data_IF_214946942356
#
_entry.id   IF_214946942356
#
_cell.length_a   1.000
_cell.length_b   1.000
_cell.length_c   1.000
_cell.angle_alpha   90.00
_cell.angle_beta   90.00
_cell.angle_gamma   90.00
#
_symmetry.space_group_name_H-M   'P 1'
#
loop_
_entity.id
_entity.type
_entity.pdbx_description
1 polymer ?
2 non-polymer ?
3 non-polymer ?
4 water ?
#
# COMPACT_ATOMS: atom_id res chain seq x y z
N UNK A 2 11.09 15.51 11.32
CA UNK A 2 11.55 15.34 9.95
C UNK A 2 12.47 14.12 9.87
N UNK A 3 12.70 13.64 8.65
CA UNK A 3 13.53 12.45 8.47
C UNK A 3 14.83 12.74 7.72
N UNK A 4 15.25 14.01 7.71
CA UNK A 4 16.42 14.39 6.92
C UNK A 4 17.73 14.06 7.61
N UNK A 5 17.64 13.56 8.83
CA UNK A 5 18.81 13.11 9.59
C UNK A 5 19.03 11.59 9.56
N UNK A 6 18.13 10.85 8.91
CA UNK A 6 18.37 9.43 8.75
C UNK A 6 19.61 9.25 7.92
N UNK A 7 20.49 8.34 8.33
CA UNK A 7 21.70 8.09 7.56
C UNK A 7 21.85 6.65 7.10
N UNK A 8 20.98 5.77 7.59
CA UNK A 8 21.02 4.35 7.22
C UNK A 8 20.72 4.12 5.73
N UNK A 9 21.19 2.99 5.18
CA UNK A 9 20.96 2.71 3.76
C UNK A 9 19.45 2.63 3.50
N UNK A 10 19.01 3.09 2.34
CA UNK A 10 17.61 3.05 1.99
C UNK A 10 16.77 4.14 2.60
N UNK A 11 17.42 5.13 3.23
CA UNK A 11 16.69 6.21 3.88
C UNK A 11 16.39 7.37 2.93
N UNK A 12 16.83 7.26 1.68
CA UNK A 12 16.57 8.31 0.70
C UNK A 12 15.77 7.79 -0.49
N UNK A 13 14.74 8.54 -0.85
CA UNK A 13 13.96 8.21 -2.03
C UNK A 13 14.76 8.48 -3.30
N UNK A 14 14.92 7.45 -4.12
CA UNK A 14 15.72 7.58 -5.34
C UNK A 14 14.89 7.43 -6.61
N UNK A 15 13.57 7.28 -6.44
CA UNK A 15 12.67 7.24 -7.58
C UNK A 15 11.87 8.55 -7.64
N UNK A 16 11.44 8.93 -8.84
CA UNK A 16 10.63 10.15 -8.99
C UNK A 16 9.21 9.98 -8.46
N UNK A 17 8.69 11.01 -7.79
CA UNK A 17 7.29 11.07 -7.41
C UNK A 17 6.58 12.04 -8.33
N UNK A 18 5.39 11.67 -8.79
CA UNK A 18 4.60 12.56 -9.63
C UNK A 18 5.32 12.88 -10.95
N UNK A 24 5.83 8.64 -22.77
CA UNK A 24 7.05 8.09 -23.35
C UNK A 24 7.12 6.58 -23.15
N UNK A 25 7.04 5.83 -24.27
CA UNK A 25 7.00 4.36 -24.30
C UNK A 25 8.14 3.70 -23.54
N UNK A 26 8.02 2.39 -23.37
CA UNK A 26 9.06 1.58 -22.72
C UNK A 26 9.00 0.18 -23.32
N UNK A 27 9.91 -0.68 -22.89
CA UNK A 27 9.83 -2.09 -23.26
C UNK A 27 8.47 -2.63 -22.88
N UNK A 28 7.75 -3.23 -23.84
CA UNK A 28 6.44 -3.81 -23.56
C UNK A 28 6.53 -5.04 -22.67
N UNK A 29 7.56 -5.86 -22.87
CA UNK A 29 7.74 -7.08 -22.10
C UNK A 29 8.07 -6.83 -20.63
N UNK A 30 7.98 -5.56 -20.21
CA UNK A 30 8.24 -5.15 -18.85
C UNK A 30 7.54 -6.08 -17.84
N UNK A 31 8.26 -6.45 -16.78
CA UNK A 31 7.69 -7.25 -15.69
C UNK A 31 7.67 -6.42 -14.43
N UNK A 32 6.51 -6.32 -13.79
CA UNK A 32 6.37 -5.43 -12.64
C UNK A 32 5.79 -6.16 -11.43
N UNK A 33 6.40 -5.97 -10.27
CA UNK A 33 5.89 -6.52 -9.02
C UNK A 33 5.34 -5.35 -8.21
N UNK A 34 4.02 -5.34 -8.00
CA UNK A 34 3.38 -4.30 -7.20
C UNK A 34 3.33 -4.68 -5.71
N UNK A 35 3.62 -3.71 -4.85
CA UNK A 35 3.59 -3.92 -3.39
C UNK A 35 2.68 -2.90 -2.70
N UNK A 36 1.71 -3.39 -1.93
CA UNK A 36 1.05 -2.53 -0.95
C UNK A 36 2.06 -2.14 0.13
N UNK A 37 1.75 -1.12 0.91
CA UNK A 37 2.66 -0.68 1.98
C UNK A 37 2.18 -1.03 3.39
N UNK A 38 1.04 -0.49 3.78
CA UNK A 38 0.59 -0.68 5.15
C UNK A 38 0.23 -2.14 5.45
N UNK A 39 0.82 -2.68 6.50
CA UNK A 39 0.58 -4.07 6.93
C UNK A 39 1.14 -5.04 5.91
N UNK A 40 1.97 -4.52 5.03
CA UNK A 40 2.61 -5.33 4.00
C UNK A 40 4.13 -5.23 4.12
N UNK A 41 4.65 -4.03 3.97
CA UNK A 41 6.09 -3.83 4.09
C UNK A 41 6.48 -3.70 5.56
N UNK A 42 5.47 -3.62 6.43
CA UNK A 42 5.70 -3.79 7.86
C UNK A 42 4.58 -4.66 8.43
N UNK A 43 4.82 -5.24 9.61
CA UNK A 43 3.88 -6.21 10.17
C UNK A 43 2.66 -5.58 10.82
N UNK A 44 1.51 -6.24 10.68
CA UNK A 44 0.28 -5.74 11.26
C UNK A 44 0.40 -5.66 12.79
N UNK A 45 1.31 -6.46 13.36
CA UNK A 45 1.56 -6.44 14.80
C UNK A 45 2.33 -5.20 15.30
N UNK A 46 2.77 -4.33 14.39
CA UNK A 46 3.34 -3.04 14.79
C UNK A 46 2.24 -2.21 15.46
N UNK A 47 1.00 -2.63 15.25
CA UNK A 47 -0.20 -1.93 15.75
C UNK A 47 -0.42 -0.55 15.14
N UNK A 48 0.29 -0.25 14.05
CA UNK A 48 0.08 1.01 13.35
C UNK A 48 -1.35 1.12 12.85
N UNK A 49 -1.93 0.00 12.41
CA UNK A 49 -3.29 0.03 11.89
C UNK A 49 -4.27 0.40 13.00
N UNK A 50 -3.99 -0.05 14.22
CA UNK A 50 -4.81 0.26 15.36
C UNK A 50 -4.76 1.76 15.67
N UNK A 51 -3.56 2.33 15.61
CA UNK A 51 -3.39 3.77 15.77
C UNK A 51 -4.12 4.56 14.70
N UNK A 52 -4.09 4.06 13.47
CA UNK A 52 -4.78 4.73 12.37
C UNK A 52 -6.29 4.71 12.64
N UNK A 53 -6.81 3.55 12.99
CA UNK A 53 -8.24 3.41 13.25
C UNK A 53 -8.68 4.30 14.41
N UNK A 54 -7.85 4.40 15.45
CA UNK A 54 -8.14 5.29 16.56
C UNK A 54 -8.33 6.72 16.07
N UNK A 55 -7.41 7.18 15.23
CA UNK A 55 -7.45 8.54 14.73
C UNK A 55 -8.65 8.76 13.83
N UNK A 56 -8.91 7.78 12.98
CA UNK A 56 -10.04 7.87 12.06
C UNK A 56 -11.36 7.94 12.82
N UNK A 57 -11.53 7.04 13.79
CA UNK A 57 -12.72 7.04 14.63
C UNK A 57 -12.86 8.37 15.39
N UNK A 58 -11.76 8.92 15.87
CA UNK A 58 -11.79 10.23 16.52
C UNK A 58 -12.29 11.31 15.55
N UNK A 59 -11.82 11.25 14.31
CA UNK A 59 -12.29 12.19 13.30
C UNK A 59 -13.81 12.11 13.08
N UNK A 60 -14.34 10.91 12.90
CA UNK A 60 -15.78 10.75 12.75
C UNK A 60 -16.50 11.38 13.93
N UNK A 61 -15.97 11.21 15.13
CA UNK A 61 -16.65 11.75 16.30
C UNK A 61 -16.58 13.25 16.35
N UNK A 62 -15.38 13.80 16.18
CA UNK A 62 -15.19 15.23 16.37
C UNK A 62 -15.71 16.03 15.19
N UNK A 63 -15.60 15.47 13.99
CA UNK A 63 -16.02 16.25 12.82
C UNK A 63 -17.46 15.99 12.40
N UNK A 64 -17.91 14.75 12.52
CA UNK A 64 -19.27 14.38 12.15
C UNK A 64 -20.21 14.34 13.36
N UNK A 65 -19.66 14.63 14.54
CA UNK A 65 -20.46 14.66 15.79
C UNK A 65 -21.23 13.37 16.02
N UNK A 66 -20.56 12.24 15.81
CA UNK A 66 -21.19 10.95 16.01
C UNK A 66 -20.73 10.34 17.33
N UNK A 67 -21.60 9.54 17.93
CA UNK A 67 -21.23 8.74 19.09
C UNK A 67 -20.16 7.75 18.62
N UNK A 68 -19.36 7.21 19.55
CA UNK A 68 -18.37 6.20 19.14
C UNK A 68 -18.99 5.01 18.40
N UNK A 69 -20.13 4.54 18.88
CA UNK A 69 -20.73 3.35 18.27
C UNK A 69 -21.20 3.63 16.84
N UNK A 70 -21.76 4.81 16.58
CA UNK A 70 -22.18 5.17 15.24
C UNK A 70 -20.99 5.48 14.34
N UNK A 71 -19.91 5.98 14.95
CA UNK A 71 -18.67 6.22 14.22
C UNK A 71 -18.11 4.90 13.70
N UNK A 72 -18.15 3.86 14.53
CA UNK A 72 -17.66 2.54 14.12
C UNK A 72 -18.48 2.01 12.96
N UNK A 73 -19.80 2.14 13.07
CA UNK A 73 -20.68 1.63 12.03
C UNK A 73 -20.44 2.31 10.69
N UNK A 74 -20.32 3.63 10.70
CA UNK A 74 -20.12 4.38 9.47
C UNK A 74 -18.70 4.14 8.91
N UNK A 75 -17.70 4.16 9.78
CA UNK A 75 -16.33 3.87 9.37
C UNK A 75 -16.27 2.49 8.66
N UNK A 76 -16.84 1.48 9.30
CA UNK A 76 -16.80 0.13 8.74
C UNK A 76 -17.55 0.05 7.44
N UNK A 77 -18.69 0.72 7.37
CA UNK A 77 -19.51 0.71 6.16
C UNK A 77 -18.72 1.28 4.99
N UNK A 78 -18.10 2.45 5.19
CA UNK A 78 -17.34 3.06 4.11
C UNK A 78 -16.09 2.28 3.76
N UNK A 79 -15.40 1.78 4.78
CA UNK A 79 -14.17 1.01 4.58
C UNK A 79 -14.49 -0.25 3.78
N UNK A 80 -15.63 -0.87 4.07
CA UNK A 80 -15.97 -2.15 3.47
C UNK A 80 -16.22 -2.01 1.98
N UNK A 81 -17.02 -1.01 1.62
CA UNK A 81 -17.45 -0.81 0.25
C UNK A 81 -16.46 -0.02 -0.61
N UNK A 82 -15.56 0.72 0.03
CA UNK A 82 -14.67 1.62 -0.71
C UNK A 82 -13.18 1.32 -0.57
N UNK A 83 -12.79 0.57 0.45
CA UNK A 83 -11.37 0.33 0.72
C UNK A 83 -10.73 1.47 1.48
N UNK A 84 -11.43 2.60 1.56
CA UNK A 84 -11.00 3.74 2.38
C UNK A 84 -12.19 4.47 2.95
N UNK A 85 -12.20 4.67 4.27
CA UNK A 85 -13.26 5.45 4.89
C UNK A 85 -13.31 6.85 4.31
N UNK A 86 -12.14 7.42 4.04
CA UNK A 86 -12.10 8.77 3.53
C UNK A 86 -12.83 8.94 2.20
N UNK A 87 -12.95 7.86 1.43
CA UNK A 87 -13.72 7.97 0.20
C UNK A 87 -15.17 8.32 0.51
N UNK A 88 -15.77 7.69 1.52
CA UNK A 88 -17.13 8.01 1.93
C UNK A 88 -17.28 9.38 2.58
N UNK A 89 -16.32 9.75 3.42
CA UNK A 89 -16.31 11.08 4.02
C UNK A 89 -16.25 12.20 3.00
N UNK A 90 -15.48 12.01 1.92
CA UNK A 90 -15.42 13.03 0.87
C UNK A 90 -16.77 13.15 0.17
N UNK A 91 -17.32 12.02 -0.24
CA UNK A 91 -18.52 12.02 -1.06
C UNK A 91 -19.75 12.48 -0.29
N UNK A 92 -19.94 11.94 0.91
CA UNK A 92 -21.20 12.18 1.60
C UNK A 92 -21.13 13.31 2.61
N UNK A 93 -19.95 13.57 3.15
CA UNK A 93 -19.83 14.52 4.24
C UNK A 93 -19.02 15.74 3.88
N UNK A 94 -18.59 15.79 2.62
CA UNK A 94 -17.85 16.93 2.07
C UNK A 94 -16.65 17.28 2.94
N UNK A 95 -15.96 16.23 3.36
CA UNK A 95 -14.71 16.35 4.07
C UNK A 95 -13.57 16.63 3.09
N UNK A 96 -12.66 17.50 3.50
CA UNK A 96 -11.43 17.74 2.75
C UNK A 96 -10.39 16.66 3.08
N UNK A 97 -10.04 15.83 2.10
CA UNK A 97 -9.25 14.64 2.38
C UNK A 97 -7.84 14.98 2.87
N UNK A 98 -7.29 16.11 2.43
CA UNK A 98 -5.95 16.50 2.92
C UNK A 98 -5.96 16.94 4.38
N UNK A 99 -7.01 17.64 4.81
CA UNK A 99 -7.09 18.03 6.23
C UNK A 99 -7.27 16.80 7.09
N UNK A 100 -8.10 15.88 6.62
CA UNK A 100 -8.28 14.60 7.27
C UNK A 100 -6.94 13.88 7.39
N UNK A 101 -6.23 13.82 6.26
CA UNK A 101 -4.96 13.08 6.20
C UNK A 101 -3.93 13.64 7.19
N UNK A 102 -3.98 14.95 7.41
CA UNK A 102 -3.10 15.60 8.38
C UNK A 102 -3.38 15.11 9.80
N UNK A 103 -4.64 14.86 10.11
CA UNK A 103 -5.02 14.39 11.43
C UNK A 103 -4.89 12.88 11.61
N UNK A 104 -4.85 12.15 10.50
CA UNK A 104 -4.75 10.68 10.57
C UNK A 104 -3.34 10.19 10.25
N UNK A 105 -3.11 9.69 9.04
CA UNK A 105 -1.83 9.08 8.69
C UNK A 105 -0.64 9.97 9.06
N UNK A 106 -0.78 11.27 8.81
CA UNK A 106 0.34 12.18 8.96
C UNK A 106 0.65 12.55 10.41
N UNK A 107 -0.19 12.13 11.35
CA UNK A 107 0.09 12.40 12.75
C UNK A 107 0.55 11.15 13.50
N UNK A 108 0.76 10.05 12.77
CA UNK A 108 1.26 8.83 13.40
C UNK A 108 2.70 9.04 13.87
N UNK A 109 3.03 8.51 15.05
CA UNK A 109 4.40 8.61 15.58
C UNK A 109 5.31 7.53 15.00
N UNK A 110 5.42 7.48 13.67
CA UNK A 110 6.17 6.42 12.99
C UNK A 110 7.65 6.34 13.37
N UNK A 111 8.25 7.49 13.67
CA UNK A 111 9.67 7.53 13.94
C UNK A 111 10.01 6.76 15.21
N UNK A 112 8.99 6.52 16.02
CA UNK A 112 9.16 5.77 17.27
C UNK A 112 8.75 4.31 17.11
N UNK A 113 8.27 3.95 15.92
CA UNK A 113 7.77 2.59 15.70
C UNK A 113 8.57 1.82 14.65
N UNK A 114 8.81 2.45 13.50
CA UNK A 114 9.44 1.75 12.40
C UNK A 114 10.95 1.93 12.46
N UNK A 115 11.65 0.83 12.28
CA UNK A 115 13.11 0.84 12.31
C UNK A 115 13.58 0.19 11.03
N UNK A 116 14.85 0.40 10.65
CA UNK A 116 15.28 -0.24 9.41
C UNK A 116 15.10 -1.75 9.46
N UNK A 117 14.55 -2.30 8.39
CA UNK A 117 14.29 -3.73 8.29
C UNK A 117 15.29 -4.31 7.33
N UNK A 118 16.41 -4.79 7.87
CA UNK A 118 17.50 -5.28 7.05
C UNK A 118 17.16 -6.57 6.29
N UNK A 119 16.53 -7.56 6.96
CA UNK A 119 16.13 -8.72 6.15
C UNK A 119 15.20 -8.38 4.99
N UNK A 120 14.28 -7.44 5.18
CA UNK A 120 13.39 -7.05 4.09
C UNK A 120 14.22 -6.39 2.99
N UNK A 121 15.13 -5.51 3.39
CA UNK A 121 15.98 -4.83 2.40
C UNK A 121 16.73 -5.86 1.57
N UNK A 122 17.36 -6.81 2.27
CA UNK A 122 18.11 -7.84 1.56
C UNK A 122 17.27 -8.71 0.63
N UNK A 123 16.06 -9.07 1.07
CA UNK A 123 15.17 -9.84 0.21
C UNK A 123 14.81 -9.08 -1.08
N UNK A 124 14.45 -7.80 -0.93
CA UNK A 124 14.08 -6.97 -2.07
C UNK A 124 15.26 -6.75 -3.03
N UNK A 125 16.45 -6.54 -2.47
CA UNK A 125 17.67 -6.48 -3.25
C UNK A 125 17.85 -7.74 -4.10
N UNK A 126 17.66 -8.91 -3.48
CA UNK A 126 17.80 -10.15 -4.24
C UNK A 126 16.77 -10.23 -5.38
N UNK A 127 15.55 -9.78 -5.11
CA UNK A 127 14.51 -9.75 -6.13
C UNK A 127 14.87 -8.83 -7.30
N UNK A 128 15.49 -7.69 -7.01
CA UNK A 128 15.89 -6.74 -8.06
C UNK A 128 17.05 -7.26 -8.89
N UNK A 129 17.87 -8.09 -8.28
CA UNK A 129 19.17 -8.45 -8.86
C UNK A 129 19.13 -9.72 -9.70
N UNK A 130 18.00 -10.40 -9.70
CA UNK A 130 17.84 -11.64 -10.48
C UNK A 130 17.70 -11.35 -11.95
N UNK A 131 17.11 -10.20 -12.27
CA UNK A 131 16.80 -9.87 -13.66
C UNK A 131 15.44 -10.37 -14.12
N UNK A 132 14.72 -11.06 -13.24
CA UNK A 132 13.41 -11.62 -13.55
C UNK A 132 12.30 -10.57 -13.48
N UNK A 133 12.51 -9.55 -12.66
CA UNK A 133 11.53 -8.48 -12.49
C UNK A 133 12.17 -7.14 -12.85
N UNK A 134 11.52 -6.40 -13.74
CA UNK A 134 12.07 -5.14 -14.21
C UNK A 134 11.86 -3.98 -13.22
N UNK A 135 10.67 -3.92 -12.63
CA UNK A 135 10.38 -2.88 -11.65
C UNK A 135 9.67 -3.40 -10.41
N UNK A 136 10.05 -2.86 -9.25
CA UNK A 136 9.27 -3.01 -8.03
C UNK A 136 8.50 -1.70 -7.86
N UNK A 137 7.17 -1.79 -7.84
CA UNK A 137 6.34 -0.58 -7.86
C UNK A 137 5.44 -0.57 -6.65
N UNK A 138 5.41 0.56 -5.95
CA UNK A 138 4.54 0.68 -4.77
C UNK A 138 3.13 1.01 -5.23
N UNK A 139 2.14 0.38 -4.61
CA UNK A 139 0.76 0.59 -5.00
C UNK A 139 -0.04 0.66 -3.71
N UNK A 140 -0.32 1.88 -3.26
CA UNK A 140 -0.85 2.09 -1.92
C UNK A 140 -2.10 2.97 -1.95
N UNK A 141 -3.02 2.70 -1.01
CA UNK A 141 -4.13 3.60 -0.73
C UNK A 141 -3.79 4.77 0.20
N UNK A 142 -2.57 4.81 0.70
CA UNK A 142 -2.11 5.96 1.47
C UNK A 142 -1.83 7.11 0.54
N UNK A 143 -1.73 8.31 1.13
CA UNK A 143 -1.26 9.48 0.40
C UNK A 143 0.27 9.41 0.39
N UNK A 144 0.90 10.18 -0.50
CA UNK A 144 2.34 10.06 -0.70
C UNK A 144 3.17 10.37 0.56
N UNK A 145 2.73 11.32 1.38
CA UNK A 145 3.51 11.70 2.56
C UNK A 145 3.81 10.49 3.42
N UNK A 146 2.75 9.79 3.82
CA UNK A 146 2.87 8.60 4.64
C UNK A 146 3.65 7.49 3.96
N UNK A 147 3.37 7.27 2.68
CA UNK A 147 4.03 6.22 1.91
C UNK A 147 5.55 6.39 1.97
N UNK A 148 5.99 7.60 1.64
CA UNK A 148 7.43 7.91 1.62
C UNK A 148 8.07 7.77 2.99
N UNK A 149 7.38 8.26 4.00
CA UNK A 149 7.84 8.20 5.38
C UNK A 149 8.08 6.74 5.82
N UNK A 150 7.16 5.84 5.47
CA UNK A 150 7.35 4.43 5.77
C UNK A 150 8.60 3.89 5.07
N UNK A 151 8.77 4.22 3.80
CA UNK A 151 9.91 3.68 3.04
C UNK A 151 11.23 4.12 3.66
N UNK A 152 11.31 5.40 4.00
CA UNK A 152 12.55 5.94 4.53
C UNK A 152 12.91 5.34 5.89
N UNK A 153 11.94 5.27 6.79
CA UNK A 153 12.15 4.70 8.12
C UNK A 153 12.55 3.22 8.04
N UNK A 154 11.97 2.49 7.11
CA UNK A 154 12.24 1.06 6.99
C UNK A 154 13.55 0.79 6.25
N UNK A 155 14.17 1.83 5.70
CA UNK A 155 15.38 1.66 4.91
C UNK A 155 15.20 0.91 3.60
N UNK A 156 14.12 1.19 2.88
CA UNK A 156 13.89 0.57 1.59
C UNK A 156 13.52 1.59 0.54
N UNK A 157 13.81 2.87 0.77
CA UNK A 157 13.39 3.93 -0.16
C UNK A 157 14.10 3.97 -1.52
N UNK A 158 15.21 3.25 -1.66
CA UNK A 158 15.87 3.16 -2.96
C UNK A 158 15.53 1.87 -3.68
N UNK A 159 14.67 1.07 -3.09
CA UNK A 159 14.42 -0.26 -3.63
C UNK A 159 13.27 -0.34 -4.63
N UNK A 160 12.54 0.77 -4.82
CA UNK A 160 11.39 0.77 -5.71
C UNK A 160 11.58 1.77 -6.84
N UNK A 161 10.94 1.48 -7.97
CA UNK A 161 11.14 2.29 -9.17
C UNK A 161 10.09 3.37 -9.31
N UNK A 162 9.06 3.30 -8.46
CA UNK A 162 7.97 4.24 -8.57
C UNK A 162 6.90 3.99 -7.53
N UNK A 163 6.00 4.95 -7.41
CA UNK A 163 4.94 4.92 -6.41
C UNK A 163 3.63 5.35 -7.05
N UNK A 164 2.62 4.51 -6.89
CA UNK A 164 1.23 4.88 -7.23
C UNK A 164 0.47 4.99 -5.92
N UNK A 165 -0.01 6.19 -5.60
CA UNK A 165 -0.66 6.42 -4.31
C UNK A 165 -2.02 7.01 -4.59
N UNK A 166 -2.88 7.04 -3.59
CA UNK A 166 -4.22 7.59 -3.72
C UNK A 166 -4.15 9.11 -3.58
N UNK A 167 -4.66 9.81 -4.59
CA UNK A 167 -4.52 11.26 -4.68
C UNK A 167 -5.60 11.94 -3.83
N UNK A 168 -5.27 12.25 -2.59
CA UNK A 168 -6.20 12.83 -1.64
C UNK A 168 -6.51 14.30 -1.98
N UNK A 169 -5.95 14.81 -3.08
CA UNK A 169 -6.25 16.19 -3.49
C UNK A 169 -7.60 16.32 -4.20
N UNK A 170 -8.15 15.19 -4.66
CA UNK A 170 -9.45 15.17 -5.33
C UNK A 170 -10.59 15.42 -4.35
N UNK A 171 -11.63 16.11 -4.82
CA UNK A 171 -12.72 16.50 -3.92
C UNK A 171 -14.09 15.95 -4.32
N UNK A 172 -14.13 15.21 -5.42
CA UNK A 172 -15.37 14.56 -5.85
C UNK A 172 -15.47 13.14 -5.28
N UNK A 173 -14.40 12.36 -5.49
CA UNK A 173 -14.25 11.04 -4.89
C UNK A 173 -12.78 10.74 -4.85
N UNK A 174 -12.41 9.62 -4.24
CA UNK A 174 -11.03 9.17 -4.31
C UNK A 174 -10.99 7.91 -5.15
N UNK A 175 -9.98 7.82 -6.02
CA UNK A 175 -9.73 6.59 -6.75
C UNK A 175 -8.79 5.74 -5.93
N UNK A 176 -9.26 4.57 -5.50
CA UNK A 176 -8.42 3.74 -4.62
C UNK A 176 -8.71 2.26 -4.80
N UNK A 177 -7.76 1.43 -4.38
CA UNK A 177 -8.01 -0.01 -4.34
C UNK A 177 -9.21 -0.24 -3.41
N UNK A 178 -10.07 -1.22 -3.73
CA UNK A 178 -9.92 -2.24 -4.76
C UNK A 178 -10.55 -1.89 -6.11
N UNK A 179 -10.88 -0.62 -6.33
CA UNK A 179 -11.53 -0.22 -7.58
C UNK A 179 -10.61 -0.41 -8.79
N UNK A 180 -11.18 -0.91 -9.88
CA UNK A 180 -10.40 -1.17 -11.08
C UNK A 180 -9.63 0.06 -11.59
N UNK A 181 -10.19 1.25 -11.41
CA UNK A 181 -9.52 2.46 -11.87
C UNK A 181 -8.18 2.69 -11.19
N UNK A 182 -8.05 2.18 -9.96
CA UNK A 182 -6.80 2.34 -9.23
C UNK A 182 -5.74 1.46 -9.85
N UNK A 183 -6.16 0.25 -10.24
CA UNK A 183 -5.25 -0.69 -10.90
C UNK A 183 -4.81 -0.16 -12.26
N UNK A 184 -5.77 0.38 -13.02
CA UNK A 184 -5.45 0.99 -14.30
C UNK A 184 -4.40 2.11 -14.17
N UNK A 185 -4.54 2.93 -13.14
CA UNK A 185 -3.57 3.98 -12.87
C UNK A 185 -2.20 3.40 -12.51
N UNK A 186 -2.18 2.33 -11.73
CA UNK A 186 -0.91 1.68 -11.39
C UNK A 186 -0.26 1.11 -12.66
N UNK A 187 -1.06 0.50 -13.51
CA UNK A 187 -0.56 -0.05 -14.77
C UNK A 187 0.04 1.06 -15.65
N UNK A 188 -0.69 2.16 -15.82
CA UNK A 188 -0.20 3.28 -16.60
C UNK A 188 1.06 3.92 -16.03
N UNK A 189 1.10 4.15 -14.72
CA UNK A 189 2.20 4.87 -14.12
C UNK A 189 3.49 4.04 -14.13
N UNK A 190 3.33 2.72 -14.01
CA UNK A 190 4.47 1.82 -13.95
C UNK A 190 5.01 1.45 -15.34
N UNK A 191 4.23 1.75 -16.38
CA UNK A 191 4.63 1.42 -17.74
C UNK A 191 4.26 -0.01 -18.12
N UNK A 192 3.49 -0.66 -17.27
CA UNK A 192 3.07 -2.04 -17.50
C UNK A 192 2.14 -2.15 -18.69
N UNK A 193 2.52 -2.99 -19.65
CA UNK A 193 1.72 -3.18 -20.85
C UNK A 193 0.50 -4.05 -20.60
N UNK A 194 0.71 -5.23 -20.04
CA UNK A 194 -0.35 -6.22 -19.80
C UNK A 194 -0.36 -6.65 -18.33
N UNK A 195 -1.53 -7.01 -17.82
CA UNK A 195 -1.64 -7.48 -16.45
C UNK A 195 -0.91 -8.80 -16.23
N UNK A 196 -0.86 -9.61 -17.28
CA UNK A 196 -0.24 -10.94 -17.20
C UNK A 196 1.25 -10.85 -16.92
N UNK A 197 1.80 -9.65 -17.04
CA UNK A 197 3.21 -9.38 -16.71
C UNK A 197 3.37 -8.76 -15.32
N UNK A 198 2.34 -8.87 -14.49
CA UNK A 198 2.36 -8.28 -13.17
C UNK A 198 2.21 -9.29 -12.05
N UNK A 199 2.88 -9.00 -10.94
CA UNK A 199 2.76 -9.75 -9.70
C UNK A 199 2.34 -8.73 -8.65
N UNK A 200 1.67 -9.19 -7.60
CA UNK A 200 1.05 -8.27 -6.64
C UNK A 200 1.02 -8.91 -5.26
N UNK A 201 1.42 -8.16 -4.25
CA UNK A 201 1.27 -8.60 -2.86
C UNK A 201 0.51 -7.52 -2.08
N UNK A 202 -0.47 -7.94 -1.28
CA UNK A 202 -1.32 -7.00 -0.55
C UNK A 202 -1.93 -7.78 0.60
N UNK A 203 -2.22 -7.12 1.71
CA UNK A 203 -2.87 -7.80 2.83
C UNK A 203 -4.38 -7.79 2.69
N UNK A 204 -4.89 -7.00 1.74
CA UNK A 204 -6.33 -6.86 1.54
C UNK A 204 -6.86 -7.91 0.58
N UNK A 205 -7.72 -8.81 1.07
CA UNK A 205 -8.32 -9.82 0.23
C UNK A 205 -9.04 -9.23 -0.98
N UNK A 206 -9.81 -8.17 -0.78
CA UNK A 206 -10.55 -7.57 -1.88
C UNK A 206 -9.62 -6.98 -2.96
N UNK A 207 -8.51 -6.40 -2.52
CA UNK A 207 -7.53 -5.87 -3.47
C UNK A 207 -6.92 -7.00 -4.29
N UNK A 208 -6.55 -8.08 -3.61
CA UNK A 208 -6.02 -9.25 -4.29
C UNK A 208 -7.05 -9.79 -5.28
N UNK A 209 -8.31 -9.84 -4.84
CA UNK A 209 -9.38 -10.30 -5.72
C UNK A 209 -9.40 -9.53 -7.04
N UNK A 210 -9.31 -8.21 -6.97
CA UNK A 210 -9.26 -7.39 -8.19
C UNK A 210 -8.08 -7.70 -9.11
N UNK A 211 -6.89 -7.86 -8.54
CA UNK A 211 -5.71 -8.13 -9.33
C UNK A 211 -5.85 -9.45 -10.07
N UNK A 212 -6.38 -10.45 -9.38
CA UNK A 212 -6.59 -11.77 -9.98
C UNK A 212 -7.61 -11.66 -11.13
N UNK A 213 -8.77 -11.07 -10.84
CA UNK A 213 -9.82 -10.88 -11.83
C UNK A 213 -9.33 -10.15 -13.08
N UNK A 214 -8.42 -9.20 -12.86
CA UNK A 214 -7.83 -8.41 -13.94
C UNK A 214 -6.81 -9.20 -14.77
N UNK A 215 -6.38 -10.35 -14.25
CA UNK A 215 -5.47 -11.22 -15.00
C UNK A 215 -3.99 -11.11 -14.65
N UNK A 216 -3.68 -10.59 -13.47
CA UNK A 216 -2.28 -10.58 -13.04
C UNK A 216 -1.75 -12.00 -12.93
N UNK A 217 -0.44 -12.16 -13.17
CA UNK A 217 0.20 -13.48 -13.16
C UNK A 217 0.05 -14.19 -11.82
N UNK A 218 0.59 -13.59 -10.76
CA UNK A 218 0.52 -14.18 -9.43
C UNK A 218 0.20 -13.13 -8.38
N UNK A 219 -0.83 -13.38 -7.59
CA UNK A 219 -1.19 -12.48 -6.51
C UNK A 219 -1.04 -13.16 -5.15
N UNK A 220 -0.31 -12.51 -4.27
CA UNK A 220 -0.02 -13.05 -2.96
C UNK A 220 -0.79 -12.28 -1.88
N UNK A 221 -1.63 -13.01 -1.14
CA UNK A 221 -2.41 -12.44 -0.07
C UNK A 221 -1.64 -12.61 1.24
N UNK A 222 -1.17 -11.51 1.80
CA UNK A 222 -0.43 -11.55 3.05
C UNK A 222 -1.37 -11.53 4.25
N UNK A 223 -1.44 -12.69 4.92
CA UNK A 223 -2.29 -12.84 6.09
C UNK A 223 -1.45 -13.21 7.29
N UNK A 224 -1.13 -12.23 8.14
CA UNK A 224 -0.20 -12.47 9.24
C UNK A 224 -0.78 -13.43 10.27
N UNK A 225 -1.99 -13.15 10.73
CA UNK A 225 -2.65 -14.02 11.70
C UNK A 225 -3.99 -14.47 11.16
N UNK A 226 -4.99 -13.64 11.36
CA UNK A 226 -6.32 -13.90 10.84
C UNK A 226 -6.70 -12.83 9.82
N UNK A 227 -7.49 -13.21 8.83
CA UNK A 227 -8.01 -12.26 7.86
C UNK A 227 -8.86 -11.20 8.56
N UNK A 228 -8.76 -9.96 8.10
CA UNK A 228 -9.58 -8.88 8.64
C UNK A 228 -10.92 -8.77 7.93
N UNK A 233 -11.41 -11.80 3.20
CA UNK A 233 -11.30 -13.24 2.93
C UNK A 233 -10.39 -13.48 1.72
N UNK A 234 -9.61 -14.56 1.77
CA UNK A 234 -8.70 -14.88 0.67
C UNK A 234 -9.45 -15.39 -0.56
N UNK A 235 -9.26 -14.72 -1.70
CA UNK A 235 -9.95 -15.02 -2.95
C UNK A 235 -9.36 -16.22 -3.70
N UNK A 236 -10.21 -16.89 -4.49
CA UNK A 236 -9.78 -17.95 -5.38
C UNK A 236 -8.57 -17.54 -6.21
N UNK A 237 -7.53 -18.38 -6.16
CA UNK A 237 -6.38 -18.19 -7.03
C UNK A 237 -5.20 -17.47 -6.38
N UNK A 238 -5.38 -17.00 -5.16
CA UNK A 238 -4.32 -16.29 -4.47
C UNK A 238 -3.43 -17.23 -3.68
N UNK A 239 -2.14 -16.89 -3.59
CA UNK A 239 -1.22 -17.62 -2.71
C UNK A 239 -1.15 -16.91 -1.37
N UNK A 240 -1.23 -17.66 -0.27
CA UNK A 240 -1.23 -17.05 1.05
C UNK A 240 0.09 -17.25 1.79
N UNK A 241 0.65 -16.17 2.33
CA UNK A 241 1.82 -16.26 3.22
C UNK A 241 1.55 -15.38 4.44
N UNK A 242 2.30 -15.61 5.51
CA UNK A 242 2.03 -14.88 6.75
C UNK A 242 3.04 -13.77 7.04
N UNK A 243 4.12 -13.74 6.27
CA UNK A 243 5.24 -12.82 6.49
C UNK A 243 5.75 -12.47 5.09
N UNK A 244 6.03 -11.19 4.82
CA UNK A 244 6.54 -10.85 3.49
C UNK A 244 7.88 -11.52 3.21
N UNK A 245 8.65 -11.82 4.25
CA UNK A 245 9.94 -12.49 4.04
C UNK A 245 9.75 -13.92 3.53
N UNK A 246 8.48 -14.35 3.44
CA UNK A 246 8.16 -15.65 2.85
C UNK A 246 7.97 -15.59 1.32
N UNK A 247 8.07 -14.40 0.72
CA UNK A 247 8.01 -14.32 -0.73
C UNK A 247 9.02 -15.28 -1.38
N UNK A 248 10.26 -15.34 -0.85
CA UNK A 248 11.23 -16.29 -1.42
C UNK A 248 10.72 -17.73 -1.41
N UNK A 249 9.80 -18.07 -0.52
CA UNK A 249 9.25 -19.42 -0.47
C UNK A 249 8.27 -19.69 -1.62
N UNK A 250 7.48 -18.69 -2.00
CA UNK A 250 6.33 -18.92 -2.89
C UNK A 250 6.44 -18.41 -4.33
N UNK A 251 7.37 -17.48 -4.58
CA UNK A 251 7.70 -17.11 -5.95
C UNK A 251 9.21 -17.23 -6.14
N UNK A 252 9.72 -18.38 -5.72
CA UNK A 252 11.17 -18.63 -5.66
C UNK A 252 11.91 -18.31 -6.96
N UNK A 253 11.27 -18.62 -8.08
CA UNK A 253 11.93 -18.43 -9.38
C UNK A 253 12.27 -16.97 -9.67
N UNK A 254 11.47 -16.05 -9.15
CA UNK A 254 11.75 -14.63 -9.41
C UNK A 254 13.06 -14.18 -8.79
N UNK A 255 13.62 -15.00 -7.90
CA UNK A 255 14.82 -14.63 -7.17
C UNK A 255 16.06 -15.29 -7.75
N UNK A 256 15.88 -16.02 -8.84
CA UNK A 256 17.01 -16.75 -9.45
C UNK A 256 17.34 -16.25 -10.84
N UNK A 257 18.62 -16.08 -11.13
CA UNK A 257 19.05 -15.61 -12.45
C UNK A 257 18.67 -16.64 -13.50
X LIG B 1 -2.58 -2.77 3.58
X LIG C 1 -6.83 2.38 5.87
X LIG C 1 -5.92 3.15 5.06
X LIG C 1 -4.74 3.71 5.85
X LIG C 1 -5.11 4.83 6.63
X LIG C 1 -3.71 4.00 4.75
X LIG C 1 -4.04 2.97 3.65
X LIG C 1 -3.96 5.32 4.27
X LIG C 1 -5.35 2.42 3.98
X LIG C 1 -3.04 1.86 3.45
X LIG C 1 -2.89 1.51 2.07
X LIG C 1 -2.12 0.25 1.54
X LIG C 1 -2.68 -0.03 0.19
X LIG C 1 -2.36 -0.92 2.46
X LIG C 1 -0.66 0.51 1.51
#
# INVERSE_FOLDING_TARGET
>A
AHLESLTHPGSKVTFPIDQDISATPQNPNLKVFFFAIDNCLYKSSTRIHDLMQQSILRFFQTHLKLSPEDAHVLNNSYYKEYGLAIRGLVMFHKVNALEYNRLVDDSLPLQDILKPDIPLRNMLLRLRQSGKIDKLWLFTNAYKNHAIRCLRLLGIADLFDGLTYCDYSRTDTLVCKPHVKAFEKAMKESGLARYENAYFIDDSGKNIETGIKLGMKTCIHLVENEVNEILGQTPEGAIVISDILELPHVVSDLFLEHHHHHH
>B hetero
1 MG MG
>C hetero
1 U5P N1 C1' C2' O2' C3' C4' O3' O4' C5' O5' P O1P O2P O3P
#
